data_IF_528247070100
#
_entry.id   IF_528247070100
#
_cell.length_a   1.000
_cell.length_b   1.000
_cell.length_c   1.000
_cell.angle_alpha   90.00
_cell.angle_beta   90.00
_cell.angle_gamma   90.00
#
_symmetry.space_group_name_H-M   'P 1'
#
loop_
_entity.id
_entity.type
_entity.pdbx_description
1 polymer ?
#
# COMPACT_ATOMS: atom_id res chain seq x y z
N UNK A 1 11.01 13.89 7.34
CA UNK A 1 11.17 14.19 5.93
C UNK A 1 9.86 14.12 5.59
N UNK A 2 8.86 15.72 5.91
CA UNK A 2 7.74 15.31 4.63
C UNK A 2 7.70 15.29 3.18
N UNK A 3 7.64 15.08 2.42
CA UNK A 3 7.94 15.41 1.02
C UNK A 3 7.11 16.39 0.79
N UNK A 4 7.71 17.36 -0.05
CA UNK A 4 6.51 18.95 -0.22
C UNK A 4 5.61 18.38 -1.84
N UNK A 5 4.29 18.52 -1.38
CA UNK A 5 3.94 18.11 -2.56
C UNK A 5 4.02 19.17 -3.87
N UNK A 6 4.01 19.03 -5.31
CA UNK A 6 4.23 19.81 -6.36
C UNK A 6 3.52 20.43 -6.64
N UNK A 7 1.99 20.37 -6.02
CA UNK A 7 0.90 20.89 -6.54
C UNK A 7 0.17 20.00 -7.71
N UNK A 8 0.54 19.09 -8.15
CA UNK A 8 -0.33 18.50 -8.97
C UNK A 8 -0.41 17.08 -8.29
N UNK A 9 -1.76 17.60 -9.13
CA UNK A 9 -2.92 16.06 -7.98
C UNK A 9 -2.13 14.54 -9.00
N UNK A 10 -1.56 14.80 -9.71
CA UNK A 10 -1.05 13.51 -10.92
C UNK A 10 0.21 12.92 -10.12
N UNK A 11 1.43 14.20 -10.02
CA UNK A 11 2.76 13.67 -9.32
C UNK A 11 2.70 13.50 -7.89
N UNK A 12 1.68 14.38 -7.25
CA UNK A 12 1.67 13.81 -5.91
C UNK A 12 1.10 12.77 -5.29
N UNK A 13 -0.16 12.03 -5.99
CA UNK A 13 -0.88 10.86 -6.14
C UNK A 13 0.36 10.09 -6.63
N UNK A 14 1.21 9.51 -7.78
CA UNK A 14 2.56 8.81 -8.09
C UNK A 14 3.46 9.30 -6.87
N UNK A 15 3.88 9.78 -6.21
CA UNK A 15 4.48 9.89 -5.08
C UNK A 15 4.30 9.36 -3.73
N UNK A 16 2.82 9.36 -3.71
CA UNK A 16 1.74 8.79 -2.16
C UNK A 16 2.01 7.83 -2.50
N UNK A 17 1.99 6.99 -3.71
CA UNK A 17 1.77 5.55 -3.94
C UNK A 17 3.36 5.04 -4.26
N UNK A 18 4.33 5.86 -4.45
CA UNK A 18 6.14 5.25 -4.33
C UNK A 18 6.27 4.93 -3.03
N UNK A 19 5.85 5.85 -2.10
CA UNK A 19 6.28 6.19 -0.22
C UNK A 19 4.96 4.90 -0.07
N UNK A 20 3.97 4.35 -0.31
CA UNK A 20 3.15 3.26 0.09
C UNK A 20 3.89 2.26 -0.37
N UNK A 21 4.18 1.72 -1.77
CA UNK A 21 4.47 1.00 -1.99
C UNK A 21 5.78 0.27 -1.49
N UNK A 22 6.51 1.33 -0.85
CA UNK A 22 7.70 0.94 0.13
C UNK A 22 7.57 0.81 1.16
N UNK A 23 6.64 1.33 2.19
CA UNK A 23 6.25 0.88 2.87
C UNK A 23 5.52 -1.01 3.05
N UNK A 24 4.74 -1.18 2.09
CA UNK A 24 4.10 -2.10 2.15
C UNK A 24 5.80 -3.33 1.59
N UNK A 25 6.26 -2.95 1.16
CA UNK A 25 7.79 -3.87 0.95
C UNK A 25 7.84 -4.50 2.18
N UNK A 26 8.07 -2.96 2.99
CA UNK A 26 9.06 -3.44 4.22
C UNK A 26 8.04 -4.05 5.31
N UNK A 27 6.74 -3.52 4.95
CA UNK A 27 5.94 -4.46 5.50
C UNK A 27 5.49 -6.10 5.61
N UNK A 28 5.68 -6.86 4.76
CA UNK A 28 5.12 -7.62 3.98
C UNK A 28 6.41 -9.02 3.79
N UNK A 29 7.34 -8.32 3.47
CA UNK A 29 8.97 -8.26 2.51
C UNK A 29 8.81 -8.45 1.31
N UNK A 30 9.70 -8.53 0.38
CA UNK A 30 10.17 -8.40 -0.78
C UNK A 30 8.54 -9.35 -1.43
N UNK A 31 7.99 -9.18 -2.55
CA UNK A 31 7.75 -9.89 -3.17
C UNK A 31 9.02 -10.66 -4.53
N UNK A 32 8.68 -12.00 -4.07
CA UNK A 32 9.55 -12.95 -5.30
C UNK A 32 8.68 -13.23 -5.98
N UNK A 33 9.00 -12.83 -7.83
CA UNK A 33 8.02 -13.82 -8.44
C UNK A 33 9.16 -14.45 -9.40
N UNK A 34 8.61 -15.62 -9.62
CA UNK A 34 9.10 -16.42 -10.33
C UNK A 34 9.45 -16.22 -11.55
N UNK A 35 10.03 -17.06 -12.67
CA UNK A 35 10.34 -16.75 -14.35
C UNK A 35 9.03 -16.01 -15.00
N UNK A 36 7.96 -17.03 -14.03
CA UNK A 36 6.40 -16.75 -14.71
C UNK A 36 5.76 -15.99 -14.97
N UNK A 37 6.27 -14.84 -13.19
CA UNK A 37 5.46 -13.67 -12.74
C UNK A 37 4.45 -14.16 -12.00
N UNK A 38 4.35 -14.91 -11.34
CA UNK A 38 3.89 -15.90 -10.21
C UNK A 38 4.65 -15.37 -8.91
N UNK A 39 3.86 -15.10 -7.82
CA UNK A 39 4.16 -15.05 -6.41
C UNK A 39 4.89 -16.11 -5.99
N UNK A 40 6.21 -16.21 -6.06
CA UNK A 40 6.86 -17.43 -5.44
C UNK A 40 6.79 -17.69 -4.03
N UNK A 41 6.00 -18.80 -3.34
CA UNK A 41 6.16 -19.21 -2.36
C UNK A 41 7.37 -20.12 -1.35
N UNK A 42 8.58 -19.32 -1.43
CA UNK A 42 10.06 -19.66 -0.83
C UNK A 42 8.94 -19.98 0.25
N UNK A 43 8.86 -21.50 0.73
CA UNK A 43 8.25 -21.59 1.81
C UNK A 43 8.89 -21.46 3.33
N UNK A 44 10.18 -21.12 3.08
CA UNK A 44 11.07 -21.03 4.18
C UNK A 44 11.51 -20.03 5.05
N UNK A 45 11.28 -18.40 4.01
CA UNK A 45 11.58 -17.17 4.42
C UNK A 45 10.21 -16.53 4.98
N UNK A 46 9.32 -17.00 5.68
CA UNK A 46 7.83 -17.08 6.12
C UNK A 46 7.55 -15.54 6.52
N UNK A 47 8.29 -14.98 6.72
CA UNK A 47 8.67 -13.15 7.54
C UNK A 47 9.49 -12.84 7.31
N UNK A 48 9.75 -12.13 5.93
CA UNK A 48 10.77 -11.44 5.90
C UNK A 48 10.53 -10.04 5.90
N UNK A 49 9.27 -9.67 6.44
CA UNK A 49 8.35 -8.33 6.74
C UNK A 49 7.97 -8.47 7.51
N UNK A 50 8.23 -7.17 8.30
CA UNK A 50 8.00 -6.68 9.70
C UNK A 50 6.42 -7.22 10.38
N UNK A 51 5.35 -6.85 9.57
CA UNK A 51 4.19 -7.50 9.88
C UNK A 51 3.38 -8.71 9.81
N UNK A 52 3.67 -9.43 11.05
CA UNK A 52 3.27 -10.28 11.36
C UNK A 52 1.84 -10.83 10.50
N UNK A 53 1.70 -12.25 10.60
CA UNK A 53 0.16 -12.83 9.52
C UNK A 53 -0.80 -12.73 10.49
N UNK A 54 -1.61 -12.14 9.99
CA UNK A 54 -3.18 -11.55 10.06
C UNK A 54 -3.16 -10.05 10.88
N UNK A 55 -1.72 -9.70 10.86
CA UNK A 55 -1.54 -8.20 11.24
C UNK A 55 -2.48 -7.10 10.17
N UNK A 56 -2.47 -5.95 10.24
CA UNK A 56 -2.93 -4.85 9.94
C UNK A 56 -1.74 -3.69 9.27
N UNK A 57 -2.59 -3.28 8.14
CA UNK A 57 -1.34 -2.00 7.71
C UNK A 57 -2.54 -1.09 7.64
N UNK A 58 -2.25 0.47 7.94
CA UNK A 58 -2.72 1.27 7.07
C UNK A 58 -2.20 2.37 6.62
N UNK A 59 -2.27 3.03 5.25
CA UNK A 59 -1.34 3.34 4.16
C UNK A 59 -2.38 4.93 4.07
N UNK A 60 -1.44 6.17 4.01
CA UNK A 60 -2.18 7.79 3.60
C UNK A 60 -1.55 7.79 2.35
N UNK A 61 -2.79 7.79 1.70
CA UNK A 61 -2.29 8.59 0.42
C UNK A 61 -2.66 9.31 -0.23
N UNK A 62 -2.72 9.97 -1.58
CA UNK A 62 -3.30 11.37 -2.09
C UNK A 62 -3.97 10.32 -3.25
N UNK A 63 -5.43 10.32 -3.11
CA UNK A 63 -6.04 10.01 -4.17
C UNK A 63 -5.92 9.81 -5.78
N UNK A 64 -5.94 9.55 -6.42
CA UNK A 64 -5.45 9.87 -7.99
C UNK A 64 -5.21 8.92 -8.92
N UNK A 65 -4.47 9.26 -10.12
CA UNK A 65 -3.77 7.75 -11.32
C UNK A 65 -3.20 7.04 -10.59
N UNK A 66 -3.30 5.87 -10.76
CA UNK A 66 -2.45 4.50 -10.04
C UNK A 66 -3.18 4.29 -8.39
N UNK A 67 -4.29 5.12 -8.06
CA UNK A 67 -4.43 4.62 -6.82
C UNK A 67 -5.21 2.70 -7.01
N UNK A 68 -6.16 2.67 -7.57
CA UNK A 68 -6.71 1.74 -7.98
C UNK A 68 -5.82 0.37 -8.23
N UNK A 69 -4.77 0.38 -9.01
CA UNK A 69 -3.94 -0.59 -9.45
C UNK A 69 -3.24 -1.05 -8.07
N UNK A 70 -2.70 0.31 -7.29
CA UNK A 70 -1.99 -0.37 -5.62
C UNK A 70 -3.42 -0.45 -4.97
N UNK A 71 -4.38 -0.70 -4.86
CA UNK A 71 -5.16 -1.03 -4.10
C UNK A 71 -5.53 -2.14 -4.44
N UNK A 72 -5.26 -2.80 -5.83
CA UNK A 72 -5.16 -4.26 -6.31
C UNK A 72 -4.06 -5.07 -5.92
N UNK A 73 -2.85 -4.46 -5.62
CA UNK A 73 -1.90 -5.29 -4.81
C UNK A 73 -2.08 -5.85 -3.46
N UNK A 74 -2.59 -4.74 -2.57
CA UNK A 74 -3.07 -4.76 -1.23
C UNK A 74 -4.60 -5.77 -1.31
N UNK A 75 -5.16 -6.12 -2.35
CA UNK A 75 -6.06 -6.86 -2.07
C UNK A 75 -5.34 -8.16 -2.53
N UNK A 76 -4.28 -8.58 -2.88
CA UNK A 76 -3.52 -9.79 -3.43
C UNK A 76 -2.66 -10.24 -1.55
N UNK A 77 -2.40 -9.34 -0.93
CA UNK A 77 -1.55 -9.49 0.31
C UNK A 77 -2.19 -9.63 1.32
N UNK A 78 -3.43 -8.71 1.82
CA UNK A 78 -4.69 -9.05 2.86
C UNK A 78 -5.59 -10.00 2.37
N UNK A 79 -6.14 -10.31 3.72
CA UNK A 79 -7.74 -10.80 3.15
C UNK A 79 -8.75 -9.68 2.90
N UNK A 80 -8.81 -8.54 3.74
CA UNK A 80 -9.75 -7.31 3.15
C UNK A 80 -9.31 -6.51 2.93
N UNK A 81 -9.69 -5.26 2.43
CA UNK A 81 -9.48 -3.70 2.07
C UNK A 81 -10.43 -3.27 2.24
N UNK A 82 -10.26 -1.88 2.74
CA UNK A 82 -11.25 -0.69 2.76
C UNK A 82 -10.27 0.40 2.42
N UNK A 83 -11.32 1.49 1.69
CA UNK A 83 -10.87 2.55 1.51
C UNK A 83 -11.57 3.45 2.81
N UNK A 84 -10.92 4.71 3.26
CA UNK A 84 -11.30 5.39 4.85
C UNK A 84 -10.74 6.73 4.10
N UNK A 85 -12.06 7.37 4.25
CA UNK A 85 -11.62 9.12 4.13
C UNK A 85 -12.06 9.49 5.68
N UNK A 86 -11.56 9.89 6.68
CA UNK A 86 -11.76 10.20 8.04
C UNK A 86 -12.24 11.41 7.86
N UNK A 87 -13.57 12.06 8.97
CA UNK A 87 -14.00 12.98 9.03
C UNK A 87 -12.85 14.16 9.39
N UNK A 88 -11.67 13.92 9.97
CA UNK A 88 -10.85 14.79 10.13
C UNK A 88 -10.11 15.04 8.78
N UNK A 89 -10.28 15.00 7.66
CA UNK A 89 -9.69 14.77 6.45
C UNK A 89 -10.27 16.13 6.14
N UNK A 90 -9.68 17.18 5.34
CA UNK A 90 -9.86 18.29 4.66
C UNK A 90 -10.83 18.27 3.48
N UNK A 91 -12.20 19.02 2.89
CA UNK A 91 -12.88 19.10 2.17
C UNK A 91 -11.98 19.01 0.94
N UNK A 92 -11.32 19.78 0.82
CA UNK A 92 -10.52 20.25 -0.74
C UNK A 92 -9.01 19.07 -0.60
N UNK A 93 -8.70 18.09 0.30
CA UNK A 93 -7.51 17.55 0.15
C UNK A 93 -8.21 16.09 -0.65
N UNK A 94 -7.33 15.78 -1.61
CA UNK A 94 -7.53 14.33 -2.07
C UNK A 94 -7.15 13.09 -1.01
N UNK A 95 -6.73 13.10 0.07
CA UNK A 95 -6.40 12.54 0.70
C UNK A 95 -7.24 10.97 1.38
N UNK A 96 -6.46 10.35 1.19
CA UNK A 96 -7.15 8.86 1.43
C UNK A 96 -6.68 7.44 2.02
N UNK A 97 -7.30 6.82 2.98
CA UNK A 97 -6.04 5.76 4.01
C UNK A 97 -6.84 4.32 3.66
N UNK A 98 -5.63 3.93 2.83
CA UNK A 98 -6.50 2.64 2.25
C UNK A 98 -5.84 1.37 3.49
N UNK A 99 -6.57 0.23 4.03
CA UNK A 99 -6.54 -0.56 4.70
C UNK A 99 -7.00 -1.76 4.22
N UNK A 100 -5.27 -2.58 4.55
CA UNK A 100 -5.23 -3.95 4.22
C UNK A 100 -5.54 -4.57 5.63
N UNK A 101 -6.88 -5.58 5.91
CA UNK A 101 -6.57 -6.63 7.37
C UNK A 101 -6.25 -7.85 6.95
N UNK A 102 -6.06 -8.24 7.86
CA UNK A 102 -5.51 -9.58 7.91
C UNK A 102 -4.63 -9.99 6.89
N UNK A 103 -3.29 -9.54 7.21
CA UNK A 103 -2.30 -9.88 5.99
C UNK A 103 -2.07 -11.49 6.07
N UNK A 104 -2.19 -12.20 4.51
CA UNK A 104 -2.05 -13.67 4.45
C UNK A 104 -0.86 -14.20 4.62
#
# INVERSE_FOLDING_TARGET
MCHSTQGSVSADAARSIDLAACALGIATGPVHLDEDGEEEELAEQRDAGLLNRGGCIVLKLLQGPGTLEFAAVLKRRFKKMAWQRPKATRKESKEVFLVGLERK
#
